data_IF_220679766247
#
_entry.id   IF_220679766247
#
_cell.length_a   1.000
_cell.length_b   1.000
_cell.length_c   1.000
_cell.angle_alpha   90.00
_cell.angle_beta   90.00
_cell.angle_gamma   90.00
#
_symmetry.space_group_name_H-M   'P 1'
#
loop_
_entity.id
_entity.type
_entity.pdbx_description
1 polymer ?
#
# COMPACT_ATOMS: atom_id res chain seq x y z
N UNK A 1 8.58 20.72 -3.28
CA UNK A 1 9.43 19.43 -2.82
C UNK A 1 8.52 18.85 -4.30
N UNK A 2 9.71 17.23 -4.36
CA UNK A 2 9.73 16.49 -5.13
C UNK A 2 8.94 15.31 -4.13
N UNK A 3 7.86 13.91 -4.68
CA UNK A 3 7.50 13.28 -3.69
C UNK A 3 8.70 12.44 -3.39
N UNK A 4 10.01 12.31 -3.43
CA UNK A 4 10.94 11.53 -3.15
C UNK A 4 11.22 12.39 -1.59
N UNK A 5 11.55 13.84 -1.60
CA UNK A 5 11.73 14.71 -0.53
C UNK A 5 11.25 14.47 0.26
N UNK A 6 9.78 14.76 0.06
CA UNK A 6 8.51 14.63 0.75
C UNK A 6 8.46 13.32 1.83
N UNK A 7 8.61 12.07 1.10
CA UNK A 7 8.86 10.77 1.56
C UNK A 7 10.13 10.52 2.64
N UNK A 8 11.13 11.32 2.54
CA UNK A 8 12.68 11.29 3.19
C UNK A 8 12.16 12.17 4.20
N UNK A 9 11.20 13.28 4.49
CA UNK A 9 11.02 14.16 5.71
C UNK A 9 10.49 13.44 6.76
N UNK A 10 9.23 12.60 6.33
CA UNK A 10 8.53 11.76 7.31
C UNK A 10 8.95 10.23 7.51
N UNK A 11 10.09 9.98 6.67
CA UNK A 11 10.50 8.59 6.41
C UNK A 11 10.74 7.83 7.96
N UNK A 12 10.99 8.10 8.85
CA UNK A 12 11.18 7.57 10.61
C UNK A 12 9.27 7.46 10.73
N UNK A 13 8.52 8.29 10.79
CA UNK A 13 7.37 7.76 10.83
C UNK A 13 6.85 6.31 9.78
N UNK A 14 6.77 6.68 8.74
CA UNK A 14 6.53 5.54 7.56
C UNK A 14 7.06 3.77 8.11
N UNK A 15 8.37 4.24 8.68
CA UNK A 15 9.13 2.79 8.70
C UNK A 15 8.62 2.06 10.37
N UNK A 16 8.31 3.15 10.92
CA UNK A 16 7.16 2.48 12.05
C UNK A 16 6.39 1.55 12.02
N UNK A 17 5.60 1.47 10.51
CA UNK A 17 4.34 0.57 9.98
C UNK A 17 4.77 -0.62 10.10
N UNK A 18 6.37 -1.07 9.52
CA UNK A 18 6.90 -2.20 9.65
C UNK A 18 6.57 -2.86 8.50
N UNK A 19 5.20 -2.57 7.63
CA UNK A 19 5.01 -3.25 6.28
C UNK A 19 5.51 -2.10 5.17
N UNK A 20 6.07 -1.12 5.64
CA UNK A 20 6.16 -0.21 4.55
C UNK A 20 8.06 -0.19 4.15
N UNK A 21 8.21 -0.47 2.94
CA UNK A 21 10.00 -0.76 2.35
C UNK A 21 10.28 0.89 1.70
N UNK A 22 11.26 1.71 1.56
CA UNK A 22 11.70 2.96 1.24
C UNK A 22 12.82 3.35 0.12
N UNK A 23 12.87 3.70 -0.86
CA UNK A 23 14.48 3.87 -1.29
C UNK A 23 15.35 4.24 -1.18
N UNK A 24 16.45 4.11 -0.86
CA UNK A 24 16.83 2.87 -1.76
C UNK A 24 16.59 1.82 -1.01
N UNK A 25 16.09 1.53 0.29
CA UNK A 25 15.98 0.15 1.15
C UNK A 25 15.00 -1.00 0.81
N UNK A 26 14.24 -0.46 -0.24
CA UNK A 26 13.46 -1.90 -1.28
C UNK A 26 14.47 -3.04 -1.85
N UNK A 27 13.95 -4.31 -1.44
CA UNK A 27 14.02 -5.39 -2.01
C UNK A 27 13.82 -5.56 -3.49
N UNK A 28 14.83 -5.97 -4.28
CA UNK A 28 14.43 -5.78 -5.67
C UNK A 28 13.10 -6.82 -6.09
N UNK A 29 13.29 -8.09 -5.51
CA UNK A 29 12.26 -9.33 -5.50
C UNK A 29 10.57 -8.38 -5.44
N UNK A 30 10.64 -7.76 -4.34
CA UNK A 30 9.73 -6.87 -3.83
C UNK A 30 9.00 -6.22 -5.12
N UNK A 31 9.90 -5.45 -5.39
CA UNK A 31 9.69 -4.91 -6.30
C UNK A 31 9.42 -5.60 -7.56
N UNK A 32 10.02 -6.49 -7.97
CA UNK A 32 9.74 -7.54 -9.23
C UNK A 32 8.26 -7.86 -9.43
N UNK A 33 7.93 -8.52 -7.85
CA UNK A 33 6.84 -9.30 -7.64
C UNK A 33 5.47 -8.43 -7.72
N UNK A 34 5.53 -6.72 -6.89
CA UNK A 34 4.35 -6.06 -7.61
C UNK A 34 4.25 -5.88 -8.46
N UNK A 35 5.58 -5.50 -10.12
CA UNK A 35 5.23 -4.88 -10.82
C UNK A 35 4.46 -6.44 -11.53
N UNK A 36 5.19 -7.36 -11.50
CA UNK A 36 3.77 -8.43 -12.03
C UNK A 36 2.40 -8.60 -12.05
N UNK A 37 2.53 -8.33 -10.74
CA UNK A 37 0.99 -8.83 -9.62
C UNK A 37 0.15 -7.65 -9.84
N UNK A 38 0.74 -6.57 -10.26
CA UNK A 38 -0.42 -5.15 -9.93
C UNK A 38 -0.35 -4.21 -11.18
N UNK A 39 0.80 -3.82 -11.60
CA UNK A 39 1.41 -3.06 -12.76
C UNK A 39 0.68 -3.39 -14.05
N UNK A 40 -0.21 -2.85 -14.77
CA UNK A 40 -0.66 -2.80 -15.97
C UNK A 40 0.34 -2.53 -17.27
N UNK A 41 0.81 -3.34 -17.69
CA UNK A 41 1.88 -3.48 -18.65
C UNK A 41 3.04 -3.92 -18.44
N UNK A 42 3.52 -4.00 -17.28
CA UNK A 42 4.95 -4.20 -16.21
C UNK A 42 5.78 -2.94 -16.74
N UNK A 43 5.22 -1.67 -17.12
CA UNK A 43 6.54 -0.52 -17.47
C UNK A 43 6.86 0.45 -16.70
N UNK A 44 7.57 -0.25 -15.52
CA UNK A 44 8.12 0.78 -14.57
C UNK A 44 9.61 -0.48 -13.83
N UNK A 45 10.57 0.80 -14.22
CA UNK A 45 11.64 0.18 -13.42
C UNK A 45 11.78 0.26 -12.14
N UNK A 46 12.88 -0.81 -11.50
CA UNK A 46 12.66 -0.32 -10.74
C UNK A 46 13.32 0.44 -9.48
N UNK A 47 14.18 1.49 -10.34
CA UNK A 47 14.61 2.78 -9.79
C UNK A 47 13.57 3.46 -9.80
N UNK A 48 12.49 3.35 -9.99
CA UNK A 48 11.47 4.89 -10.33
C UNK A 48 10.58 4.15 -9.22
N UNK A 49 10.80 3.30 -8.29
CA UNK A 49 9.86 2.91 -7.21
C UNK A 49 10.09 3.81 -6.05
N UNK A 50 9.94 4.50 -5.24
CA UNK A 50 9.65 5.52 -4.01
C UNK A 50 9.60 4.80 -2.87
N UNK A 51 8.70 4.23 -2.50
CA UNK A 51 7.74 3.79 -1.99
C UNK A 51 6.83 2.33 -1.87
N UNK A 52 6.78 0.79 -0.96
CA UNK A 52 6.40 -0.09 -1.16
C UNK A 52 5.58 -0.19 0.33
N UNK A 53 4.37 -0.90 -0.07
CA UNK A 53 3.97 -1.33 1.15
C UNK A 53 3.75 -2.87 1.11
N UNK A 54 3.97 -3.86 1.43
CA UNK A 54 3.58 -5.22 1.15
C UNK A 54 2.32 -5.75 2.54
N UNK A 55 1.76 -6.22 2.00
CA UNK A 55 0.38 -6.43 2.58
C UNK A 55 0.32 -8.30 2.00
N UNK A 56 1.11 -8.63 2.34
CA UNK A 56 1.20 -10.62 1.93
C UNK A 56 1.45 -10.96 3.44
N UNK A 57 0.51 -12.20 4.02
CA UNK A 57 1.42 -12.74 4.61
C UNK A 57 2.63 -13.12 4.95
N UNK A 58 3.90 -13.42 3.80
CA UNK A 58 4.92 -13.94 3.89
C UNK A 58 5.68 -12.86 3.21
N UNK A 59 5.36 -11.54 3.47
CA UNK A 59 6.66 -10.49 2.73
C UNK A 59 6.92 -10.91 1.42
N UNK A 60 6.22 -10.76 0.31
CA UNK A 60 6.29 -11.14 -0.61
C UNK A 60 6.07 -10.34 -1.53
N UNK A 61 5.28 -9.40 -1.44
CA UNK A 61 5.00 -7.86 -2.51
C UNK A 61 4.05 -8.09 -3.23
N UNK A 62 3.49 -9.03 -3.74
CA UNK A 62 2.27 -9.39 -4.26
C UNK A 62 1.52 -8.78 -4.07
N UNK A 63 0.68 -8.37 -3.14
CA UNK A 63 -0.30 -7.42 -3.01
C UNK A 63 0.11 -6.51 -2.18
N UNK A 64 -0.34 -5.12 -1.85
CA UNK A 64 0.36 -4.31 -1.12
C UNK A 64 -0.13 -2.50 -2.12
N UNK A 65 0.53 -1.62 -2.01
CA UNK A 65 0.44 -0.38 -2.82
C UNK A 65 2.31 -0.17 -2.97
N UNK A 66 2.26 0.37 -4.18
CA UNK A 66 3.97 1.15 -4.62
C UNK A 66 3.57 2.10 -5.62
N UNK A 67 4.43 3.07 -4.84
CA UNK A 67 4.23 4.33 -5.27
C UNK A 67 5.65 5.14 -5.77
N UNK A 68 5.26 5.50 -7.11
CA UNK A 68 6.17 6.28 -7.87
C UNK A 68 5.99 7.62 -7.90
N UNK A 69 6.92 8.52 -8.13
CA UNK A 69 6.50 10.27 -8.87
C UNK A 69 5.44 10.50 -9.53
N UNK A 70 4.81 9.33 -10.17
CA UNK A 70 4.09 9.73 -11.66
C UNK A 70 2.65 8.85 -11.02
N UNK A 71 2.80 7.68 -10.74
CA UNK A 71 1.82 6.79 -10.46
C UNK A 71 1.74 5.99 -8.69
N UNK A 72 0.62 6.32 -8.79
CA UNK A 72 -0.14 4.85 -7.07
C UNK A 72 -0.42 3.57 -7.58
N UNK A 73 -0.11 2.51 -7.91
CA UNK A 73 -0.69 1.23 -7.71
C UNK A 73 -1.13 0.41 -6.78
N UNK A 74 -2.07 -0.15 -6.33
CA UNK A 74 -2.32 -0.81 -5.51
C UNK A 74 -3.36 -2.47 -5.71
N UNK A 75 -2.56 -3.13 -4.75
CA UNK A 75 -3.76 -4.50 -5.40
C UNK A 75 -4.24 -5.67 -4.14
N UNK A 76 -5.08 -5.60 -3.69
CA UNK A 76 -5.37 -7.04 -2.49
C UNK A 76 -6.16 -7.66 -3.20
N UNK A 77 -6.43 -9.29 -2.48
CA UNK A 77 -7.60 -10.03 -2.99
C UNK A 77 -9.12 -9.54 -2.74
N UNK A 78 -8.59 -8.08 -1.71
CA UNK A 78 -10.32 -7.88 -1.04
C UNK A 78 -10.47 -6.81 -1.95
N UNK A 79 -9.83 -5.42 -2.64
CA UNK A 79 -10.22 -4.68 -3.13
C UNK A 79 -10.17 -4.88 -4.62
N UNK A 80 -8.95 -5.82 -5.32
CA UNK A 80 -8.94 -6.08 -6.27
C UNK A 80 -7.71 -4.84 -6.77
N UNK A 81 -7.26 -4.48 -7.86
CA UNK A 81 -6.05 -3.87 -8.71
C UNK A 81 -6.79 -2.59 -8.77
N UNK A 82 -5.84 -1.26 -8.76
CA UNK A 82 -6.10 -0.08 -9.17
C UNK A 82 -5.21 0.50 -8.93
N UNK A 83 -5.11 1.85 -10.34
CA UNK A 83 -4.06 2.68 -10.29
C UNK A 83 -4.54 3.93 -10.85
N UNK A 84 -3.81 4.92 -10.55
CA UNK A 84 -3.89 6.55 -10.18
C UNK A 84 -2.84 7.18 -10.32
N UNK A 85 -2.96 8.22 -11.44
CA UNK A 85 -1.86 9.00 -11.34
C UNK A 85 -1.49 9.81 -10.24
N UNK A 86 -0.35 9.90 -9.72
CA UNK A 86 -0.01 10.73 -8.25
C UNK A 86 -0.91 12.29 -8.39
N UNK A 87 -0.66 12.69 -9.76
CA UNK A 87 -0.95 14.12 -10.44
C UNK A 87 -2.71 14.11 -9.94
N UNK A 88 -3.50 13.04 -10.07
CA UNK A 88 -5.25 12.81 -10.15
C UNK A 88 -5.54 12.52 -8.69
N UNK A 89 -4.71 12.64 -7.72
CA UNK A 89 -5.17 11.82 -6.50
C UNK A 89 -5.57 13.31 -5.97
N UNK A 90 -6.52 13.52 -5.22
CA UNK A 90 -7.62 14.81 -4.82
C UNK A 90 -7.71 14.44 -3.36
N UNK A 91 -7.87 13.44 -3.33
CA UNK A 91 -7.87 13.27 -1.42
C UNK A 91 -7.58 11.80 -1.19
N UNK A 92 -7.32 11.65 -0.19
CA UNK A 92 -6.86 10.26 0.90
C UNK A 92 -7.52 10.20 1.79
N UNK A 93 -8.54 8.99 2.87
CA UNK A 93 -8.80 8.88 3.93
C UNK A 93 -8.97 7.70 4.21
N UNK A 94 -7.88 7.52 5.79
CA UNK A 94 -7.89 6.61 6.14
C UNK A 94 -9.71 6.00 6.78
N UNK A 95 -9.97 4.59 6.44
CA UNK A 95 -11.61 4.16 6.50
C UNK A 95 -11.12 2.80 7.02
N UNK A 96 -12.17 2.24 8.36
CA UNK A 96 -12.44 0.93 8.42
C UNK A 96 -13.55 0.03 7.82
N UNK A 97 -13.36 -0.48 7.21
CA UNK A 97 -14.47 -1.61 6.70
C UNK A 97 -14.67 -2.81 6.37
N UNK A 98 -16.06 -2.98 7.15
CA UNK A 98 -16.33 -4.25 7.56
C UNK A 98 -17.21 -4.96 6.36
N UNK A 99 -16.37 -5.82 5.77
CA UNK A 99 -17.15 -6.52 4.37
C UNK A 99 -17.66 -7.95 5.20
N UNK A 100 -18.97 -8.33 4.42
CA UNK A 100 -20.01 -9.61 4.87
C UNK A 100 -19.31 -10.65 5.55
N UNK A 101 -19.73 -10.14 7.14
CA UNK A 101 -19.10 -10.85 8.26
C UNK A 101 -17.48 -11.04 8.86
N UNK A 102 -16.62 -10.61 7.89
CA UNK A 102 -15.05 -10.92 8.15
C UNK A 102 -14.85 -9.95 9.03
N UNK A 103 -13.60 -10.20 9.38
CA UNK A 103 -12.57 -9.43 10.61
C UNK A 103 -12.74 -8.01 9.96
N UNK A 104 -12.58 -6.61 10.41
CA UNK A 104 -12.37 -5.35 10.21
C UNK A 104 -11.36 -5.47 9.32
N UNK A 105 -11.46 -4.40 8.10
CA UNK A 105 -10.14 -3.92 6.87
C UNK A 105 -10.35 -2.62 7.23
N UNK A 106 -8.67 -2.33 7.69
CA UNK A 106 -8.51 -1.05 7.57
C UNK A 106 -7.39 -0.96 6.44
N UNK A 107 -8.46 0.23 5.76
CA UNK A 107 -7.45 0.98 4.34
C UNK A 107 -7.53 2.19 3.69
N UNK A 108 -7.26 2.41 2.75
CA UNK A 108 -7.51 4.06 2.36
C UNK A 108 -8.11 3.96 1.33
N UNK A 109 -9.23 5.29 1.44
CA UNK A 109 -10.20 5.64 0.39
C UNK A 109 -9.74 6.57 -0.21
N UNK A 110 -9.20 6.51 -1.68
CA UNK A 110 -8.59 7.51 -2.80
C UNK A 110 -10.06 7.86 -3.32
N UNK A 111 -9.74 9.39 -3.64
CA UNK A 111 -10.80 10.57 -4.47
C UNK A 111 -12.07 9.49 -4.11
N UNK A 112 -12.85 9.16 -2.67
CA UNK A 112 -13.79 9.01 -2.02
C UNK A 112 -14.41 7.33 -2.44
N UNK A 113 -14.06 7.40 -3.59
CA UNK A 113 -14.70 5.93 -4.25
C UNK A 113 -13.71 4.93 -4.40
N UNK A 114 -12.42 4.69 -4.64
CA UNK A 114 -11.74 3.33 -3.94
C UNK A 114 -10.94 3.76 -2.73
N UNK A 115 -11.62 2.19 -2.34
CA UNK A 115 -10.65 1.29 -1.54
C UNK A 115 -9.80 0.23 -1.57
N UNK A 116 -8.56 0.82 -1.01
CA UNK A 116 -7.54 -0.16 -1.15
C UNK A 116 -7.39 -0.97 0.74
N UNK A 117 -7.09 -1.80 0.62
CA UNK A 117 -7.31 -2.50 2.05
C UNK A 117 -5.77 -3.17 2.53
N UNK A 118 -4.95 -1.85 2.67
CA UNK A 118 -4.20 -1.78 3.38
C UNK A 118 -3.54 -0.44 4.67
N UNK A 119 -2.92 -0.39 5.69
CA UNK A 119 -2.02 -1.84 6.12
C UNK A 119 -2.72 -2.68 6.77
N UNK A 120 -1.99 -3.46 6.87
CA UNK A 120 -2.58 -4.92 8.23
C UNK A 120 -3.01 -6.25 8.00
N UNK A 121 -2.76 -6.66 6.62
CA UNK A 121 -3.00 -7.88 6.75
C UNK A 121 -1.83 -9.29 7.67
N UNK A 122 -0.86 -8.50 7.67
CA UNK A 122 0.06 -8.87 8.50
C UNK A 122 -0.13 -8.92 10.11
N UNK A 123 -0.83 -10.68 10.68
CA UNK A 123 -0.63 -11.34 11.46
C UNK A 123 -1.45 -10.54 12.87
N UNK A 124 -1.59 -9.00 12.90
CA UNK A 124 -2.74 -8.68 14.04
C UNK A 124 -3.78 -8.48 14.02
N UNK A 125 -4.87 -9.48 12.87
CA UNK A 125 -5.98 -9.72 13.04
C UNK A 125 -6.48 -9.66 14.44
N UNK A 126 -5.85 -10.25 15.32
CA UNK A 126 -6.19 -10.72 17.09
C UNK A 126 -6.34 -9.16 18.03
N UNK A 127 -5.04 -8.57 17.49
CA UNK A 127 -4.43 -7.16 18.06
C UNK A 127 -5.72 -6.34 17.83
N UNK A 128 -6.36 -6.08 16.55
CA UNK A 128 -7.55 -5.37 15.87
C UNK A 128 -8.41 -6.00 16.71
N UNK A 129 -8.73 -6.86 16.91
CA UNK A 129 -10.31 -7.56 18.08
C UNK A 129 -10.47 -7.10 18.81
N UNK A 130 -8.88 -6.85 20.05
CA UNK A 130 -8.95 -6.09 20.79
C UNK A 130 -9.45 -4.56 20.81
N UNK A 131 -9.55 -4.05 19.87
CA UNK A 131 -9.77 -2.69 19.34
C UNK A 131 -10.92 -2.26 19.32
N UNK A 132 -11.64 -3.06 18.60
CA UNK A 132 -13.01 -2.59 18.07
C UNK A 132 -14.36 -3.78 18.74
N UNK A 133 -13.90 -4.87 19.45
CA UNK A 133 -15.15 -4.70 20.34
C UNK A 133 -15.40 -3.95 22.01
N UNK A 134 -15.92 -2.97 21.28
CA UNK A 134 -16.46 -2.22 22.51
C UNK A 134 -18.09 -2.00 22.41
#
# INVERSE_FOLDING_TARGET
>A
MSLYEDIQEVRHLLELCGDISIKPDIKPKKIMNAIKSYVPGGNIESGQVLLLIDNTMFGSGKQGMMLTEEMLFAFSNISGKYSIRVKDLESVSPQLRKSLGVVPQIGLVLNGSYFVSLPGMVEDSDKIRNYIEW
#
